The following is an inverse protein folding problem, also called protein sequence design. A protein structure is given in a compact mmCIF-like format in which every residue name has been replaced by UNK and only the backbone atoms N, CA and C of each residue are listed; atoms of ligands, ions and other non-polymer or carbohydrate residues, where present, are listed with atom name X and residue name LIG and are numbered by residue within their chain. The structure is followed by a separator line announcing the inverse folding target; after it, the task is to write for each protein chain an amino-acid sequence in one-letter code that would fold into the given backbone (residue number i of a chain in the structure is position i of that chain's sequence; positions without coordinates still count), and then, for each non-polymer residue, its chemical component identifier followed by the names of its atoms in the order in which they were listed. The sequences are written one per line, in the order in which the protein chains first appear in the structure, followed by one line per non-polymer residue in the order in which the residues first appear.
data_IF_996770390941
#
_entry.id   IF_996770390941
#
_cell.length_a   1.000
_cell.length_b   1.000
_cell.length_c   1.000
_cell.angle_alpha   90.00
_cell.angle_beta   90.00
_cell.angle_gamma   90.00
#
_symmetry.space_group_name_H-M   'P 1'
#
loop_
_entity.id
_entity.type
_entity.pdbx_description
1 polymer ?
#
# COMPACT_ATOMS: atom_id res chain seq x y z
N UNK A 1 -22.05 -15.35 8.32
CA UNK A 1 -21.69 -14.46 7.97
C UNK A 1 -20.95 -14.03 6.56
N UNK A 2 -21.33 -13.37 5.56
CA UNK A 2 -20.58 -13.64 4.09
C UNK A 2 -19.72 -13.13 4.28
N UNK A 3 -18.61 -13.18 4.15
CA UNK A 3 -17.24 -12.18 3.85
C UNK A 3 -16.86 -12.45 2.54
N UNK A 4 -17.16 -11.74 1.16
CA UNK A 4 -17.01 -12.13 0.33
C UNK A 4 -15.69 -12.20 -0.18
N UNK A 5 -14.48 -13.05 -0.49
CA UNK A 5 -13.87 -13.54 -0.91
C UNK A 5 -13.79 -12.88 -2.98
N UNK A 6 -13.51 -11.47 -2.99
CA UNK A 6 -13.31 -11.02 -4.09
C UNK A 6 -11.79 -11.20 -4.38
N UNK A 7 -11.11 -12.31 -4.48
CA UNK A 7 -9.45 -12.73 -5.31
C UNK A 7 -9.69 -11.87 -6.58
N UNK A 8 -9.36 -10.39 -6.89
CA UNK A 8 -9.30 -9.86 -8.14
C UNK A 8 -7.58 -9.40 -8.14
N UNK A 9 -6.64 -10.45 -8.24
CA UNK A 9 -5.74 -10.63 -9.38
C UNK A 9 -5.82 -11.07 -10.56
N UNK A 10 -6.12 -10.01 -11.71
CA UNK A 10 -5.65 -11.03 -12.94
C UNK A 10 -4.93 -9.79 -13.72
N UNK A 11 -3.87 -10.48 -14.60
CA UNK A 11 -3.36 -10.30 -15.77
C UNK A 11 -2.80 -8.67 -15.40
N UNK A 12 -1.49 -8.26 -15.74
CA UNK A 12 -0.97 -7.02 -16.41
C UNK A 12 -1.32 -6.33 -18.00
N UNK A 13 -2.10 -6.84 -18.16
CA UNK A 13 -2.61 -7.00 -19.43
C UNK A 13 -4.13 -6.05 -19.95
N UNK A 14 -4.86 -6.46 -18.35
CA UNK A 14 -6.35 -5.66 -18.49
C UNK A 14 -6.91 -4.63 -18.42
N UNK A 15 -7.22 -4.41 -19.10
CA UNK A 15 -7.81 -2.23 -18.70
C UNK A 15 -8.99 -2.01 -17.95
N UNK A 16 -8.63 -1.31 -16.87
CA UNK A 16 -10.09 -1.77 -15.70
C UNK A 16 -10.71 -0.79 -15.90
N UNK A 17 -11.82 -1.44 -16.23
CA UNK A 17 -13.08 -1.19 -16.81
C UNK A 17 -14.49 -1.12 -15.06
N UNK A 18 -15.12 -0.06 -15.69
CA UNK A 18 -16.13 -0.44 -14.03
C UNK A 18 -17.06 -1.59 -14.69
N UNK A 19 -17.85 -1.53 -13.49
CA UNK A 19 -19.37 -1.96 -13.74
C UNK A 19 -20.49 -1.86 -15.17
N UNK A 20 -19.76 -0.92 -15.65
CA UNK A 20 -20.53 -0.22 -16.90
C UNK A 20 -20.05 -0.30 -18.18
N UNK A 21 -18.64 -0.63 -17.95
CA UNK A 21 -18.02 -1.06 -18.97
C UNK A 21 -16.61 0.66 -19.62
N UNK A 22 -17.06 1.69 -18.88
CA UNK A 22 -16.07 2.85 -18.52
C UNK A 22 -14.69 2.58 -18.64
N UNK A 23 -14.18 3.01 -19.06
CA UNK A 23 -12.04 2.84 -19.00
C UNK A 23 -11.94 3.70 -17.27
N UNK A 24 -11.36 3.06 -16.68
CA UNK A 24 -11.29 3.46 -15.28
C UNK A 24 -9.75 4.22 -15.45
N UNK A 25 -9.90 5.87 -14.70
CA UNK A 25 -8.62 6.27 -15.05
C UNK A 25 -7.73 5.64 -13.36
N UNK A 26 -6.89 4.73 -13.65
CA UNK A 26 -5.74 4.49 -12.59
C UNK A 26 -6.01 5.44 -11.19
N UNK A 27 -6.47 4.87 -10.17
CA UNK A 27 -6.56 5.35 -9.07
C UNK A 27 -5.93 4.37 -7.88
N UNK A 28 -5.22 4.72 -7.19
CA UNK A 28 -4.53 3.83 -5.89
C UNK A 28 -5.62 4.25 -5.09
N UNK A 29 -6.23 4.99 -5.09
CA UNK A 29 -7.49 4.85 -4.28
C UNK A 29 -8.96 3.71 -3.95
N UNK A 30 -9.00 3.35 -4.95
CA UNK A 30 -9.40 2.10 -5.56
C UNK A 30 -9.06 0.59 -4.57
N UNK A 31 -7.70 0.50 -4.35
CA UNK A 31 -7.11 -0.28 -3.49
C UNK A 31 -7.58 -0.14 -2.09
N UNK A 32 -8.70 -0.81 -1.45
CA UNK A 32 -8.86 -1.13 -0.03
C UNK A 32 -8.07 -2.40 0.43
N UNK A 33 -7.25 -1.86 1.67
CA UNK A 33 -6.15 -2.39 2.01
C UNK A 33 -6.58 -2.85 3.14
N UNK A 34 -6.87 -3.90 3.82
CA UNK A 34 -7.04 -4.08 5.51
C UNK A 34 -5.69 -4.19 6.18
N UNK A 35 -5.10 -3.06 6.32
CA UNK A 35 -3.50 -3.03 7.36
C UNK A 35 -4.56 -3.08 8.56
N UNK A 36 -3.68 -4.31 9.60
CA UNK A 36 -3.75 -4.02 11.08
C UNK A 36 -2.28 -4.15 11.48
N UNK A 37 -2.37 -3.82 12.69
CA UNK A 37 -1.63 -3.44 13.36
C UNK A 37 -0.53 -5.22 13.68
N UNK A 38 -1.00 -6.44 13.57
CA UNK A 38 -0.45 -7.78 13.50
C UNK A 38 0.40 -7.50 12.07
N UNK A 39 -0.37 -7.45 11.04
CA UNK A 39 0.46 -7.26 9.94
C UNK A 39 1.43 -6.42 9.93
N UNK A 40 1.52 -4.93 9.99
CA UNK A 40 2.33 -4.19 10.21
C UNK A 40 3.94 -5.03 11.02
N UNK A 41 3.69 -5.68 11.84
CA UNK A 41 4.64 -6.45 13.13
C UNK A 41 5.06 -7.59 12.24
N UNK A 42 4.10 -8.25 11.51
CA UNK A 42 4.55 -9.24 10.87
C UNK A 42 5.64 -8.83 9.63
N UNK A 43 5.07 -7.69 8.98
CA UNK A 43 5.73 -7.17 8.13
C UNK A 43 7.56 -6.31 8.20
N UNK A 44 7.16 -5.95 9.58
CA UNK A 44 8.89 -5.39 10.17
C UNK A 44 9.29 -6.67 10.01
N UNK A 45 9.07 -7.83 10.80
CA UNK A 45 9.70 -9.06 11.27
C UNK A 45 10.32 -9.77 9.60
N UNK A 46 9.78 -9.17 9.05
CA UNK A 46 9.87 -10.56 7.63
C UNK A 46 10.92 -9.61 6.63
N UNK A 47 10.79 -8.18 6.66
CA UNK A 47 11.66 -7.33 5.58
C UNK A 47 12.66 -6.70 6.74
N UNK A 48 12.94 -7.15 7.88
CA UNK A 48 13.77 -6.62 8.90
C UNK A 48 13.68 -4.46 8.74
N UNK A 49 12.59 -4.06 8.80
CA UNK A 49 12.31 -3.01 9.01
C UNK A 49 12.79 -2.63 10.14
N UNK A 50 13.88 -1.45 9.84
CA UNK A 50 14.41 -0.63 11.26
C UNK A 50 13.31 -0.33 12.25
N UNK A 51 13.32 -0.23 13.77
CA UNK A 51 12.83 0.18 14.99
C UNK A 51 12.59 1.93 14.58
N UNK A 52 13.30 2.75 13.96
CA UNK A 52 12.98 3.43 13.89
C UNK A 52 12.51 4.35 12.43
N UNK A 53 11.85 3.55 12.33
CA UNK A 53 10.94 3.47 10.79
C UNK A 53 9.40 3.25 11.64
N UNK A 54 8.20 4.30 11.58
CA UNK A 54 6.85 4.54 11.99
C UNK A 54 6.42 3.36 10.85
N UNK A 55 5.72 2.17 11.26
CA UNK A 55 4.74 1.87 10.30
C UNK A 55 3.43 2.17 11.04
N UNK A 56 2.43 2.62 10.23
CA UNK A 56 0.68 3.41 10.89
C UNK A 56 -0.16 2.60 9.90
N UNK A 57 -1.11 2.01 10.54
CA UNK A 57 -2.30 2.31 10.31
C UNK A 57 -2.89 3.18 9.52
N UNK A 58 -3.36 3.26 8.27
CA UNK A 58 -3.93 4.54 7.64
C UNK A 58 -5.95 4.21 8.62
N UNK A 59 -6.39 5.87 8.74
CA UNK A 59 -7.28 6.12 9.91
C UNK A 59 -8.56 5.68 8.70
N UNK A 60 -9.51 6.07 8.86
CA UNK A 60 -11.13 5.78 8.24
C UNK A 60 -11.17 6.41 7.03
N UNK A 61 -10.99 7.80 7.21
CA UNK A 61 -9.92 8.69 5.67
C UNK A 61 -9.31 8.88 5.27
N UNK A 62 -8.28 8.01 5.78
CA UNK A 62 -6.98 8.14 4.70
C UNK A 62 -6.88 7.41 3.70
N UNK A 63 -6.55 8.23 2.51
CA UNK A 63 -6.69 7.76 0.88
C UNK A 63 -5.25 7.31 0.98
N UNK A 64 -4.86 6.42 0.28
CA UNK A 64 -3.37 5.87 0.22
C UNK A 64 -3.02 7.17 -1.00
N UNK A 65 -3.74 7.73 -1.78
CA UNK A 65 -2.80 8.89 -2.32
C UNK A 65 -2.44 10.08 -1.27
N UNK A 66 -3.52 10.22 -0.16
CA UNK A 66 -2.99 11.63 0.41
C UNK A 66 -2.65 10.91 1.58
N UNK A 67 -1.62 10.62 2.06
CA UNK A 67 -0.96 10.21 3.19
C UNK A 67 -1.11 10.99 4.14
N UNK A 68 -1.20 11.11 5.49
CA UNK A 68 -0.78 12.10 6.46
C UNK A 68 0.77 12.98 6.04
N UNK A 69 0.58 14.12 6.38
CA UNK A 69 2.01 14.87 6.04
C UNK A 69 3.03 14.03 6.78
N UNK A 70 4.60 13.96 6.67
CA UNK A 70 5.23 13.31 7.14
C UNK A 70 6.00 11.83 6.51
N UNK A 71 4.63 11.38 5.93
CA UNK A 71 4.20 9.79 5.86
C UNK A 71 4.07 9.88 4.45
N UNK A 72 4.74 7.98 3.86
CA UNK A 72 4.58 7.83 2.53
C UNK A 72 3.51 6.48 2.35
N UNK A 73 2.78 6.60 1.17
CA UNK A 73 2.13 5.28 1.01
C UNK A 73 2.78 4.54 0.32
N UNK A 74 3.26 3.06 0.90
CA UNK A 74 3.65 2.46 0.15
C UNK A 74 3.21 0.89 -0.08
N UNK A 75 3.40 -0.10 -1.56
CA UNK A 75 2.50 -1.56 -1.47
C UNK A 75 3.47 -2.48 -0.84
N UNK A 76 2.93 -3.28 -0.08
CA UNK A 76 3.70 -4.47 0.38
C UNK A 76 4.68 -5.16 -0.82
N UNK A 77 3.97 -5.62 -1.97
CA UNK A 77 4.95 -5.82 -3.00
C UNK A 77 6.46 -5.13 -3.23
N UNK A 78 6.42 -3.98 -2.76
CA UNK A 78 8.12 -3.16 -2.72
C UNK A 78 9.31 -4.33 -2.42
N UNK A 79 8.39 -4.41 -0.65
CA UNK A 79 9.33 -5.11 0.37
C UNK A 79 9.63 -6.60 -0.41
N UNK A 80 8.59 -7.30 -1.16
CA UNK A 80 8.85 -8.69 -1.84
C UNK A 80 9.26 -8.52 -2.98
N UNK A 81 9.28 -7.58 -4.04
CA UNK A 81 10.57 -7.05 -4.84
C UNK A 81 11.87 -6.89 -4.25
N UNK A 82 12.29 -7.39 -3.05
CA UNK A 82 13.55 -6.81 -2.36
C UNK A 82 13.47 -5.74 -1.87
N UNK A 83 13.03 -4.80 -1.99
CA UNK A 83 12.99 -3.19 -1.37
C UNK A 83 13.29 -3.65 -0.06
N UNK A 84 14.13 -2.42 0.34
CA UNK A 84 14.49 -2.24 1.85
C UNK A 84 14.93 -0.94 2.12
N UNK A 85 14.47 -0.58 3.75
CA UNK A 85 14.40 0.72 4.24
C UNK A 85 15.38 0.68 5.27
N UNK A 86 16.10 1.79 5.30
CA UNK A 86 15.44 3.13 4.57
C UNK A 86 16.17 3.29 2.97
N UNK A 87 15.32 3.86 2.68
CA UNK A 87 15.10 4.04 1.07
C UNK A 87 16.42 5.23 1.07
N UNK A 88 17.20 5.02 -0.16
CA UNK A 88 18.29 5.80 -0.75
C UNK A 88 18.08 7.22 -0.11
N UNK A 89 18.67 8.54 0.42
CA UNK A 89 19.26 9.62 0.57
C UNK A 89 17.83 10.37 0.21
N UNK A 90 18.26 10.34 -1.29
CA UNK A 90 17.37 11.22 -2.50
C UNK A 90 15.94 11.04 -1.91
N UNK A 91 15.42 9.92 -1.66
CA UNK A 91 14.01 9.42 -0.68
C UNK A 91 13.55 10.15 0.09
N UNK A 92 14.63 10.15 1.15
CA UNK A 92 14.36 10.97 2.22
C UNK A 92 14.45 12.71 2.18
N UNK A 93 14.81 13.14 1.28
CA UNK A 93 14.53 14.43 0.89
C UNK A 93 12.90 14.73 0.29
N UNK A 94 12.59 14.35 -0.19
CA UNK A 94 10.98 13.86 -0.71
C UNK A 94 10.24 13.75 0.21
N UNK A 95 10.56 13.45 1.59
CA UNK A 95 9.65 13.28 2.87
C UNK A 95 10.08 14.42 3.69
N UNK A 96 10.49 15.64 3.12
CA UNK A 96 11.10 16.67 4.35
C UNK A 96 10.73 17.71 3.26
#
# INVERSE_FOLDING_TARGET
MRINDQRVYRRADTEMVDLAGDRLVYSVDYFTTAVTPRYLAALREEFRIPDDVDLVVPGENDLPSRPPPGYITLSAEYFRARLRIPFHPYLRRALH
#
